data_IF_733916797776
#
_entry.id   IF_733916797776
#
_cell.length_a   1.000
_cell.length_b   1.000
_cell.length_c   1.000
_cell.angle_alpha   90.00
_cell.angle_beta   90.00
_cell.angle_gamma   90.00
#
_symmetry.space_group_name_H-M   'P 1'
#
loop_
_entity.id
_entity.type
_entity.pdbx_description
1 polymer ?
#
# COMPACT_ATOMS: atom_id res chain seq x y z
N UNK A 1 18.12 26.50 -1.69
CA UNK A 1 17.49 26.81 -1.28
C UNK A 1 16.55 24.94 -1.24
N UNK A 2 16.72 24.00 -0.45
CA UNK A 2 15.92 22.84 -1.05
C UNK A 2 14.10 23.22 -0.71
N UNK A 3 13.66 22.77 -1.55
CA UNK A 3 11.88 22.70 -1.71
C UNK A 3 12.04 21.70 -0.60
N UNK A 4 11.04 21.74 0.47
CA UNK A 4 10.67 20.98 2.05
C UNK A 4 9.82 20.11 0.14
N UNK A 5 9.74 18.99 0.76
CA UNK A 5 8.35 18.41 -0.01
C UNK A 5 7.50 18.29 0.47
N UNK A 6 5.89 18.66 0.02
CA UNK A 6 4.68 18.66 0.55
C UNK A 6 3.90 18.03 -0.35
N UNK A 7 3.22 17.33 0.11
CA UNK A 7 2.35 16.28 -0.98
C UNK A 7 1.07 16.90 -1.28
N UNK A 8 0.76 16.68 -2.94
CA UNK A 8 -0.53 18.02 -3.68
C UNK A 8 -1.15 16.94 -4.61
N UNK A 9 -2.27 16.59 -4.44
CA UNK A 9 -3.39 16.16 -5.38
C UNK A 9 -2.89 15.76 -6.54
N UNK A 10 -2.72 15.05 -7.67
CA UNK A 10 -2.25 14.88 -9.32
C UNK A 10 -3.22 15.29 -9.97
N UNK A 11 -3.82 16.12 -10.54
CA UNK A 11 -4.83 15.50 -11.98
C UNK A 11 -4.95 14.72 -12.38
N UNK A 12 -5.79 14.47 -12.83
CA UNK A 12 -6.22 13.41 -13.40
C UNK A 12 -7.16 12.99 -14.64
N UNK A 13 -7.19 12.36 -15.51
CA UNK A 13 -8.33 12.26 -16.49
C UNK A 13 -9.89 11.33 -15.56
N UNK A 14 -10.80 11.92 -15.77
CA UNK A 14 -11.70 11.13 -14.88
C UNK A 14 -12.77 10.81 -16.17
N UNK A 15 -13.38 9.26 -15.99
CA UNK A 15 -14.52 9.20 -16.94
C UNK A 15 -16.02 8.37 -16.14
N UNK A 16 -17.23 9.09 -16.34
CA UNK A 16 -18.00 8.33 -15.73
C UNK A 16 -18.86 7.28 -16.57
N UNK A 17 -18.37 6.04 -16.15
CA UNK A 17 -18.71 4.16 -16.72
C UNK A 17 -20.05 3.98 -17.07
N UNK A 18 -20.78 4.18 -15.64
CA UNK A 18 -22.04 3.80 -15.36
C UNK A 18 -22.79 5.58 -14.73
N UNK A 19 -23.65 5.51 -15.29
CA UNK A 19 -24.59 6.79 -14.97
C UNK A 19 -25.31 7.06 -13.35
N UNK A 20 -25.52 8.18 -12.71
CA UNK A 20 -26.51 8.38 -11.73
C UNK A 20 -27.70 7.60 -11.97
N UNK A 21 -28.29 7.07 -10.89
CA UNK A 21 -29.72 6.43 -11.32
C UNK A 21 -30.68 6.50 -10.34
N UNK A 22 -30.84 7.79 -9.53
CA UNK A 22 -31.21 8.78 -8.58
C UNK A 22 -30.88 10.28 -8.11
N UNK A 23 -31.64 11.13 -7.66
CA UNK A 23 -30.84 12.70 -7.28
C UNK A 23 -30.00 12.45 -6.62
N UNK A 24 -29.66 11.42 -5.22
CA UNK A 24 -28.72 11.30 -4.25
C UNK A 24 -27.60 11.43 -4.96
N UNK A 25 -27.31 10.15 -6.21
CA UNK A 25 -26.39 10.25 -6.80
C UNK A 25 -25.65 10.79 -8.02
N UNK A 26 -26.39 11.95 -8.24
CA UNK A 26 -27.25 12.88 -9.50
C UNK A 26 -25.85 13.92 -8.66
N UNK A 27 -26.46 14.46 -7.10
CA UNK A 27 -25.82 15.36 -6.70
C UNK A 27 -24.32 15.19 -6.01
N UNK A 28 -24.29 13.58 -5.61
CA UNK A 28 -23.15 13.30 -5.53
C UNK A 28 -21.70 13.60 -6.66
N UNK A 29 -22.13 12.89 -7.74
CA UNK A 29 -21.74 13.34 -9.01
C UNK A 29 -20.84 15.20 -9.50
N UNK A 30 -21.95 15.46 -9.23
CA UNK A 30 -21.65 17.37 -9.28
C UNK A 30 -21.07 17.36 -7.94
N UNK A 31 -21.02 17.33 -6.47
CA UNK A 31 -20.17 17.82 -6.13
C UNK A 31 -18.53 17.20 -5.79
N UNK A 32 -18.68 15.95 -6.14
CA UNK A 32 -17.31 15.32 -6.65
C UNK A 32 -16.46 16.26 -7.84
N UNK A 33 -17.47 15.92 -8.92
CA UNK A 33 -16.92 16.84 -10.29
C UNK A 33 -16.14 18.39 -9.82
N UNK A 34 -17.14 19.07 -8.95
CA UNK A 34 -16.62 20.21 -8.67
C UNK A 34 -15.47 20.28 -8.23
N UNK A 35 -15.12 19.93 -7.14
CA UNK A 35 -14.07 19.89 -6.15
C UNK A 35 -12.80 19.22 -6.90
N UNK A 36 -12.42 17.93 -7.72
CA UNK A 36 -11.67 17.31 -8.71
C UNK A 36 -11.26 18.23 -9.67
N UNK A 37 -12.48 18.64 -10.17
CA UNK A 37 -12.18 19.82 -11.51
C UNK A 37 -11.28 21.02 -10.54
N UNK A 38 -11.31 21.37 -9.60
CA UNK A 38 -10.47 22.62 -8.44
C UNK A 38 -9.51 21.90 -8.52
N UNK A 39 -9.03 20.60 -8.28
CA UNK A 39 -7.60 20.22 -8.59
C UNK A 39 -7.20 19.92 -9.48
N UNK A 40 -8.27 20.65 -10.47
CA UNK A 40 -7.08 20.43 -12.34
C UNK A 40 -7.65 19.16 -12.79
N UNK A 41 -8.61 18.02 -12.55
CA UNK A 41 -8.79 16.61 -12.88
C UNK A 41 -9.39 17.36 -14.50
N UNK A 42 -10.02 16.53 -15.18
CA UNK A 42 -10.59 16.71 -16.56
C UNK A 42 -11.50 15.07 -16.27
N UNK A 43 -12.98 16.05 -16.56
CA UNK A 43 -13.72 15.18 -16.43
C UNK A 43 -14.31 14.61 -18.23
N UNK A 44 -13.89 13.12 -18.94
CA UNK A 44 -13.78 13.05 -20.51
C UNK A 44 -15.05 12.10 -20.65
N UNK A 45 -15.51 12.14 -21.89
CA UNK A 45 -16.98 11.36 -22.52
C UNK A 45 -16.74 10.21 -23.13
N UNK A 46 -15.29 9.65 -23.27
CA UNK A 46 -14.91 8.47 -23.48
C UNK A 46 -13.64 7.68 -23.03
N UNK A 47 -13.35 6.32 -22.57
CA UNK A 47 -12.23 6.26 -21.86
C UNK A 47 -10.44 6.76 -22.43
N UNK A 48 -10.25 6.98 -23.91
CA UNK A 48 -9.20 6.88 -24.69
C UNK A 48 -9.46 8.92 -25.42
N UNK A 49 -9.69 9.50 -24.76
CA UNK A 49 -10.48 10.95 -25.24
C UNK A 49 -9.14 11.99 -24.43
N UNK A 50 -8.01 12.63 -25.59
CA UNK A 50 -6.79 13.45 -25.18
C UNK A 50 -7.07 13.91 -24.47
N UNK A 51 -6.30 14.78 -23.61
CA UNK A 51 -6.36 15.82 -22.99
C UNK A 51 -5.00 16.48 -22.54
N UNK A 52 -4.63 17.51 -21.91
CA UNK A 52 -3.85 18.10 -21.54
C UNK A 52 -2.86 17.30 -20.71
N UNK A 53 -3.85 16.50 -20.13
CA UNK A 53 -3.16 15.60 -19.00
C UNK A 53 -2.67 14.40 -19.39
N UNK A 54 -2.96 14.35 -20.54
CA UNK A 54 -2.59 13.14 -21.51
C UNK A 54 -3.87 12.04 -22.20
N UNK A 55 -3.74 11.01 -22.61
CA UNK A 55 -4.34 10.18 -23.42
C UNK A 55 -5.33 9.58 -22.56
N UNK A 56 -5.07 8.79 -21.27
CA UNK A 56 -5.55 8.05 -20.59
C UNK A 56 -6.16 8.54 -19.30
N UNK A 57 -7.73 7.83 -19.07
CA UNK A 57 -8.54 7.90 -18.25
C UNK A 57 -7.63 7.22 -16.95
N UNK A 58 -7.29 7.80 -15.61
CA UNK A 58 -6.96 7.08 -14.35
C UNK A 58 -7.86 6.57 -13.10
N UNK A 59 -9.26 7.53 -13.63
CA UNK A 59 -10.37 7.13 -12.63
C UNK A 59 -11.45 7.10 -13.32
N UNK A 60 -12.06 5.55 -13.59
CA UNK A 60 -13.43 5.31 -13.75
C UNK A 60 -14.60 5.42 -12.78
N UNK A 61 -15.28 6.21 -12.74
CA UNK A 61 -16.29 6.42 -11.99
C UNK A 61 -18.00 5.53 -12.08
N UNK A 62 -17.87 4.64 -11.18
CA UNK A 62 -19.49 4.09 -11.58
C UNK A 62 -20.55 4.18 -10.28
N UNK A 63 -21.54 4.29 -10.29
CA UNK A 63 -23.15 4.19 -9.51
C UNK A 63 -24.34 2.68 -9.64
N UNK A 64 -23.59 2.24 -8.28
CA UNK A 64 -24.21 0.78 -8.16
C UNK A 64 -25.86 1.35 -7.93
N UNK A 65 -26.59 0.47 -7.68
CA UNK A 65 -28.05 0.19 -8.03
C UNK A 65 -28.35 0.12 -6.31
N UNK A 66 -27.71 -0.91 -5.72
CA UNK A 66 -28.05 -1.49 -4.42
C UNK A 66 -26.75 -1.85 -3.60
N UNK A 67 -26.84 -2.40 -2.56
CA UNK A 67 -25.84 -3.16 -1.84
C UNK A 67 -25.06 -4.12 -2.17
N UNK A 68 -26.15 -4.83 -2.20
CA UNK A 68 -26.21 -5.95 -2.75
C UNK A 68 -26.01 -6.85 -4.29
N UNK A 69 -26.19 -5.85 -5.22
CA UNK A 69 -25.81 -5.87 -6.70
C UNK A 69 -24.50 -6.09 -6.64
N UNK A 70 -24.20 -7.47 -7.73
CA UNK A 70 -23.22 -7.69 -8.15
C UNK A 70 -22.56 -6.55 -9.62
N UNK A 71 -21.68 -6.14 -9.86
CA UNK A 71 -21.41 -5.33 -10.77
C UNK A 71 -19.98 -6.34 -11.37
N UNK A 72 -19.97 -7.24 -12.55
CA UNK A 72 -18.73 -7.70 -13.68
C UNK A 72 -17.72 -6.55 -13.51
N UNK A 73 -16.56 -7.02 -13.39
CA UNK A 73 -15.28 -6.17 -14.11
C UNK A 73 -15.43 -5.87 -15.45
N UNK A 74 -16.00 -7.12 -16.38
CA UNK A 74 -16.31 -5.76 -17.51
C UNK A 74 -16.94 -5.24 -18.01
N UNK A 75 -17.57 -4.64 -17.27
CA UNK A 75 -18.69 -3.46 -17.22
C UNK A 75 -17.85 -2.39 -17.21
N UNK A 76 -17.32 -2.13 -16.59
CA UNK A 76 -16.09 -0.63 -16.29
C UNK A 76 -14.84 -1.13 -16.45
N UNK A 77 -14.05 -1.76 -15.19
CA UNK A 77 -12.56 -2.01 -15.59
C UNK A 77 -12.27 -2.52 -16.94
N UNK A 78 -13.13 -3.67 -17.34
CA UNK A 78 -12.24 -4.12 -18.71
C UNK A 78 -11.85 -2.91 -19.98
N UNK A 79 -12.97 -2.11 -19.75
CA UNK A 79 -13.50 -0.91 -20.66
C UNK A 79 -11.65 0.76 -20.63
N UNK A 80 -11.39 -0.04 -19.35
CA UNK A 80 -10.50 0.91 -19.28
C UNK A 80 -9.25 1.03 -20.10
N UNK A 81 -8.60 1.96 -21.01
CA UNK A 81 -7.29 1.87 -21.56
C UNK A 81 -6.18 1.13 -21.20
N UNK A 82 -5.21 0.33 -21.64
CA UNK A 82 -4.26 -0.24 -20.65
C UNK A 82 -2.78 0.96 -20.59
N UNK A 83 -2.06 1.23 -19.71
CA UNK A 83 -2.41 0.25 -18.06
C UNK A 83 -3.70 0.89 -17.60
N UNK A 84 -4.29 0.01 -17.00
CA UNK A 84 -5.53 0.59 -16.41
C UNK A 84 -5.41 1.25 -15.15
N UNK A 85 -6.13 2.48 -14.91
CA UNK A 85 -6.70 3.83 -13.94
C UNK A 85 -7.36 2.50 -13.01
N UNK A 86 -8.10 3.08 -11.88
CA UNK A 86 -8.70 2.74 -10.82
C UNK A 86 -10.01 2.72 -10.87
N UNK A 87 -11.00 2.26 -10.54
CA UNK A 87 -11.96 1.83 -10.44
C UNK A 87 -13.26 2.67 -9.09
N UNK A 88 -13.61 3.57 -9.52
CA UNK A 88 -14.52 3.86 -8.17
C UNK A 88 -15.72 3.54 -8.05
N UNK A 89 -16.34 3.14 -7.02
CA UNK A 89 -17.86 2.68 -7.24
C UNK A 89 -18.89 3.18 -6.09
N UNK A 90 -19.65 3.96 -6.86
CA UNK A 90 -20.40 4.39 -5.61
C UNK A 90 -22.45 3.81 -5.21
N UNK A 91 -22.64 4.06 -4.12
CA UNK A 91 -23.58 3.21 -3.98
C UNK A 91 -24.35 4.26 -2.66
N UNK A 92 -25.64 4.73 -3.56
CA UNK A 92 -26.35 5.37 -1.91
C UNK A 92 -27.13 4.07 -1.30
N UNK A 93 -27.67 4.83 -0.18
CA UNK A 93 -28.51 4.28 0.78
C UNK A 93 -29.45 5.29 1.80
N UNK A 94 -30.69 4.97 2.24
CA UNK A 94 -31.50 5.38 2.50
C UNK A 94 -30.86 5.45 4.47
N UNK A 95 -30.14 4.36 4.77
CA UNK A 95 -29.86 4.22 5.97
C UNK A 95 -28.39 3.20 5.91
N UNK A 96 -27.68 2.96 6.33
CA UNK A 96 -26.30 2.52 6.63
C UNK A 96 -26.30 1.19 7.09
N UNK A 97 -26.48 -0.02 6.97
CA UNK A 97 -26.70 -1.32 7.62
C UNK A 97 -26.17 -1.22 9.07
N UNK A 98 -27.10 -2.42 10.06
CA UNK A 98 -26.60 -2.40 11.21
C UNK A 98 -25.68 -3.67 11.16
N UNK A 99 -24.43 -3.38 10.55
CA UNK A 99 -23.13 -4.56 9.83
C UNK A 99 -21.73 -3.84 10.36
N UNK A 100 -20.85 -4.40 10.63
CA UNK A 100 -19.71 -4.18 10.66
C UNK A 100 -19.12 -3.20 9.27
N UNK A 101 -18.94 -2.10 9.33
CA UNK A 101 -17.99 -0.85 8.52
C UNK A 101 -17.38 -1.58 7.68
N UNK A 102 -16.57 -2.75 8.46
CA UNK A 102 -14.91 -3.17 7.99
C UNK A 102 -15.69 -4.16 6.60
N UNK A 103 -16.78 -4.64 7.29
CA UNK A 103 -17.64 -6.04 6.25
C UNK A 103 -18.66 -5.35 5.12
N UNK A 104 -19.19 -4.18 5.38
CA UNK A 104 -19.83 -3.51 4.51
C UNK A 104 -18.73 -2.55 3.50
N UNK A 105 -17.44 -1.93 3.67
CA UNK A 105 -16.29 -1.82 2.83
C UNK A 105 -16.15 -2.96 2.13
N UNK A 106 -15.45 -3.56 2.54
CA UNK A 106 -15.02 -5.04 1.66
C UNK A 106 -15.97 -5.60 1.07
N UNK A 107 -17.30 -5.64 1.39
CA UNK A 107 -18.60 -5.98 0.38
C UNK A 107 -19.05 -5.40 -0.75
N UNK A 108 -18.78 -4.12 -0.35
CA UNK A 108 -18.69 -3.50 -1.49
C UNK A 108 -18.15 -3.10 -2.37
N UNK A 109 -16.36 -3.50 -2.08
CA UNK A 109 -15.48 -3.39 -3.22
C UNK A 109 -15.29 -4.68 -4.21
N UNK A 110 -15.76 -5.60 -3.68
CA UNK A 110 -16.01 -6.82 -3.73
C UNK A 110 -17.38 -7.11 -5.05
N UNK A 111 -18.30 -7.06 -4.63
CA UNK A 111 -19.48 -6.75 -5.27
C UNK A 111 -19.68 -6.06 -6.62
N UNK A 112 -18.74 -4.69 -6.16
CA UNK A 112 -18.30 -3.75 -7.39
C UNK A 112 -17.62 -3.73 -8.40
N UNK A 113 -16.63 -4.99 -8.02
CA UNK A 113 -15.50 -4.88 -8.90
C UNK A 113 -14.24 -4.09 -8.99
N UNK A 114 -14.23 -3.06 -7.71
CA UNK A 114 -13.60 -1.97 -7.87
C UNK A 114 -12.49 -1.84 -6.55
N UNK A 115 -11.63 -0.53 -7.58
CA UNK A 115 -10.63 -0.68 -6.63
C UNK A 115 -10.60 0.41 -4.88
N UNK A 116 -11.90 1.32 -5.23
CA UNK A 116 -12.78 2.23 -4.45
C UNK A 116 -13.72 1.75 -4.08
N UNK A 117 -14.70 1.88 -3.39
CA UNK A 117 -16.04 1.90 -2.91
C UNK A 117 -16.54 2.94 -1.97
N UNK A 118 -17.70 3.96 -2.41
CA UNK A 118 -18.61 4.81 -1.52
C UNK A 118 -19.58 4.41 -1.54
N UNK A 119 -20.07 4.21 0.22
CA UNK A 119 -21.39 3.66 0.44
C UNK A 119 -21.93 5.59 1.10
N UNK A 120 -22.69 6.18 -0.03
CA UNK A 120 -23.04 7.13 0.35
C UNK A 120 -24.94 7.17 1.68
N UNK A 121 -24.94 8.06 2.52
CA UNK A 121 -26.20 7.52 3.51
C UNK A 121 -26.62 8.99 3.22
N UNK A 122 -28.27 8.53 2.70
CA UNK A 122 -28.99 9.87 2.26
C UNK A 122 -30.35 9.48 1.86
N UNK A 123 -31.36 10.05 1.40
CA UNK A 123 -32.62 10.12 0.79
C UNK A 123 -32.38 10.02 -0.57
N UNK A 124 -32.68 8.85 -1.19
CA UNK A 124 -32.24 8.40 -2.49
C UNK A 124 -32.96 9.71 -3.58
N UNK A 125 -34.23 10.12 -3.07
CA UNK A 125 -35.29 10.65 -3.91
C UNK A 125 -34.33 12.37 -3.23
N UNK A 126 -33.28 12.83 -2.57
CA UNK A 126 -33.57 13.83 -2.29
C UNK A 126 -31.78 14.46 -2.39
N UNK A 127 -31.35 15.28 -2.14
CA UNK A 127 -29.96 16.20 -2.69
C UNK A 127 -29.12 16.25 -1.38
N UNK A 128 -29.13 15.49 -0.49
CA UNK A 128 -28.68 15.76 1.19
C UNK A 128 -27.80 14.40 1.33
N UNK A 129 -26.65 14.46 1.35
CA UNK A 129 -25.88 13.46 1.89
C UNK A 129 -25.72 13.33 3.67
N UNK A 130 -26.11 12.42 3.87
CA UNK A 130 -25.28 12.68 5.69
C UNK A 130 -24.48 12.18 6.55
N UNK A 131 -23.64 11.13 5.74
CA UNK A 131 -22.83 10.44 5.99
C UNK A 131 -22.04 9.57 4.75
N UNK A 132 -20.55 9.46 4.76
CA UNK A 132 -20.23 8.60 3.63
C UNK A 132 -19.29 7.26 4.52
N UNK A 133 -18.99 6.18 3.97
CA UNK A 133 -18.45 4.96 3.81
C UNK A 133 -17.70 4.61 2.69
N UNK A 134 -15.94 5.43 3.16
CA UNK A 134 -14.98 5.37 1.90
C UNK A 134 -14.66 3.79 2.25
N UNK A 135 -13.92 2.77 1.26
CA UNK A 135 -13.61 1.25 1.56
C UNK A 135 -12.41 1.54 0.29
N UNK A 136 -11.00 1.59 0.42
CA UNK A 136 -10.38 0.40 -0.56
C UNK A 136 -9.70 -0.93 -0.49
N UNK A 137 -8.97 -1.54 -1.65
CA UNK A 137 -8.57 -2.80 -2.07
C UNK A 137 -7.62 -3.17 -1.06
N UNK A 138 -7.14 -2.20 -0.42
CA UNK A 138 -5.77 -2.32 0.34
C UNK A 138 -6.17 -3.11 1.86
N UNK A 139 -7.54 -2.57 1.71
CA UNK A 139 -8.42 -3.80 3.32
C UNK A 139 -8.95 -1.96 3.73
N UNK A 140 -8.56 -0.79 3.58
CA UNK A 140 -8.78 0.48 3.65
C UNK A 140 -10.13 0.79 4.17
N UNK A 141 -10.98 1.66 5.37
CA UNK A 141 -11.66 2.13 5.38
C UNK A 141 -12.04 3.40 5.96
N UNK A 142 -13.08 4.12 5.97
CA UNK A 142 -13.35 5.29 7.04
C UNK A 142 -15.11 5.88 7.04
N UNK A 143 -15.74 5.83 7.90
CA UNK A 143 -16.83 6.28 8.10
C UNK A 143 -16.80 8.27 7.73
N UNK A 144 -17.30 8.75 7.39
CA UNK A 144 -16.73 10.77 6.93
C UNK A 144 -18.59 10.86 7.70
N UNK A 145 -18.26 12.05 8.79
CA UNK A 145 -19.41 12.60 9.61
C UNK A 145 -18.98 13.97 9.33
N UNK A 146 -19.74 14.77 9.42
CA UNK A 146 -19.86 16.06 9.58
C UNK A 146 -20.79 17.18 8.97
N UNK A 147 -19.99 18.21 8.08
CA UNK A 147 -20.49 19.02 7.03
C UNK A 147 -20.45 18.26 5.81
N UNK A 148 -21.34 18.28 5.16
CA UNK A 148 -21.64 17.85 3.55
C UNK A 148 -20.31 18.07 2.82
N UNK A 149 -19.70 19.39 3.03
CA UNK A 149 -18.86 19.91 2.52
C UNK A 149 -17.85 19.17 2.22
N UNK A 150 -17.19 19.31 3.91
CA UNK A 150 -16.19 18.52 4.51
C UNK A 150 -16.09 16.93 4.29
N UNK A 151 -17.12 16.23 3.82
CA UNK A 151 -17.28 15.14 3.51
C UNK A 151 -16.86 14.75 1.79
N UNK A 152 -17.20 16.33 1.38
CA UNK A 152 -16.54 16.41 0.03
C UNK A 152 -15.76 16.17 -0.30
N UNK A 153 -15.02 16.83 0.32
CA UNK A 153 -13.67 17.32 0.35
C UNK A 153 -12.75 16.40 0.78
N UNK A 154 -12.85 15.43 1.88
CA UNK A 154 -12.02 14.52 2.64
C UNK A 154 -12.63 13.66 1.11
N UNK A 155 -13.87 13.06 0.81
CA UNK A 155 -13.92 12.21 -0.79
C UNK A 155 -12.70 12.66 -1.92
N UNK A 156 -12.76 13.88 -2.18
CA UNK A 156 -12.00 14.32 -3.26
C UNK A 156 -10.65 13.78 -3.05
N UNK A 157 -9.72 14.08 -1.91
CA UNK A 157 -9.02 14.14 -1.42
C UNK A 157 -8.10 12.62 -1.72
N UNK A 158 -9.19 12.07 -0.81
CA UNK A 158 -8.78 10.19 -1.36
C UNK A 158 -8.98 9.67 -2.55
N UNK A 159 -10.10 10.24 -3.21
CA UNK A 159 -10.33 9.81 -4.74
C UNK A 159 -8.52 9.94 -4.98
N UNK A 160 -8.16 11.23 -5.32
CA UNK A 160 -6.64 11.87 -6.02
C UNK A 160 -5.52 11.36 -5.57
N UNK A 161 -5.69 10.93 -4.25
CA UNK A 161 -4.65 9.78 -3.08
C UNK A 161 -4.10 8.35 -4.01
N UNK A 162 -5.56 7.71 -4.33
CA UNK A 162 -5.33 6.42 -5.03
C UNK A 162 -5.28 6.55 -6.30
N UNK A 163 -6.08 7.36 -7.32
CA UNK A 163 -6.46 7.43 -8.22
C UNK A 163 -4.95 8.19 -8.60
N UNK A 164 -4.51 9.48 -8.32
CA UNK A 164 -3.42 10.03 -8.73
C UNK A 164 -2.00 9.64 -8.47
N UNK A 165 -1.67 8.77 -8.20
CA UNK A 165 -0.70 7.93 -7.37
C UNK A 165 0.04 7.56 -8.20
N UNK A 166 1.50 7.61 -7.80
CA UNK A 166 2.39 6.80 -8.98
C UNK A 166 2.67 5.61 -8.27
N UNK A 167 2.75 4.64 -9.48
CA UNK A 167 2.97 3.09 -9.46
C UNK A 167 4.42 2.93 -9.19
N UNK A 168 4.82 2.28 -8.35
CA UNK A 168 6.78 2.12 -8.15
C UNK A 168 6.85 0.44 -7.95
N UNK A 169 6.11 -0.38 -8.39
CA UNK A 169 5.99 -1.29 -8.21
C UNK A 169 6.27 -2.40 -9.30
N UNK A 170 7.01 -1.37 -10.56
CA UNK A 170 7.34 -2.18 -12.02
C UNK A 170 8.58 -3.21 -11.75
N UNK A 171 7.94 -4.04 -12.33
CA UNK A 171 9.04 -5.66 -12.42
C UNK A 171 9.82 -4.46 -13.74
N UNK A 172 11.56 -3.96 -13.42
CA UNK A 172 12.43 -3.59 -14.52
C UNK A 172 13.41 -4.49 -14.70
N UNK A 173 13.84 -5.44 -14.34
CA UNK A 173 14.60 -6.72 -14.80
C UNK A 173 14.66 -7.28 -13.90
N UNK A 174 15.66 -8.34 -14.59
CA UNK A 174 16.62 -9.42 -13.87
C UNK A 174 17.50 -9.48 -13.98
N UNK A 175 18.60 -9.36 -12.70
CA UNK A 175 20.08 -9.35 -13.27
C UNK A 175 20.70 -10.51 -12.45
N UNK A 176 22.07 -10.74 -13.07
CA UNK A 176 22.78 -12.24 -12.65
C UNK A 176 23.19 -11.21 -11.30
N UNK A 177 22.95 -11.97 -10.03
CA UNK A 177 23.54 -11.49 -9.13
C UNK A 177 25.00 -11.77 -8.35
N UNK A 178 25.87 -11.28 -7.79
CA UNK A 178 26.88 -11.46 -7.14
C UNK A 178 27.37 -12.69 -6.39
N UNK A 179 26.08 -13.46 -6.23
CA UNK A 179 26.08 -14.57 -5.37
C UNK A 179 25.59 -15.82 -6.13
N UNK A 180 26.19 -17.06 -5.57
CA UNK A 180 25.91 -18.32 -6.08
C UNK A 180 24.10 -18.79 -5.49
N UNK A 181 23.53 -19.67 -6.30
CA UNK A 181 22.32 -20.47 -6.00
C UNK A 181 22.47 -20.89 -4.44
N UNK A 182 24.00 -21.78 -4.29
CA UNK A 182 24.21 -22.09 -3.04
C UNK A 182 24.03 -21.40 -1.67
N UNK A 183 24.86 -19.99 -1.90
CA UNK A 183 25.08 -19.39 -1.41
C UNK A 183 23.14 -18.39 -0.41
N UNK A 184 22.41 -18.05 -1.84
CA UNK A 184 21.35 -17.82 -1.51
C UNK A 184 20.62 -18.62 -0.65
N UNK A 185 20.62 -19.80 -1.14
CA UNK A 185 19.51 -21.27 -0.56
C UNK A 185 20.59 -21.27 0.67
N UNK A 186 21.48 -21.09 1.08
CA UNK A 186 21.94 -21.20 2.45
C UNK A 186 21.79 -19.91 3.50
N UNK A 187 21.13 -18.33 2.70
CA UNK A 187 20.85 -17.44 3.33
C UNK A 187 19.56 -17.99 4.65
N UNK A 188 19.88 -17.07 6.17
CA UNK A 188 18.84 -17.31 7.07
C UNK A 188 17.43 -16.90 6.41
N UNK A 189 17.40 -16.12 5.48
CA UNK A 189 16.46 -14.54 5.43
C UNK A 189 15.03 -16.15 5.00
N UNK A 190 15.27 -17.49 4.65
CA UNK A 190 14.49 -18.16 4.22
C UNK A 190 13.29 -19.22 5.40
N UNK A 191 14.28 -19.34 6.56
CA UNK A 191 14.09 -20.08 7.49
C UNK A 191 13.22 -18.78 8.33
N UNK A 192 13.90 -17.30 8.51
CA UNK A 192 13.37 -16.81 9.53
C UNK A 192 12.07 -16.02 8.79
N UNK A 193 12.14 -15.67 7.59
CA UNK A 193 10.63 -15.57 7.19
C UNK A 193 9.20 -16.72 7.23
N UNK A 194 9.81 -17.75 6.96
CA UNK A 194 9.41 -18.60 7.33
C UNK A 194 8.39 -18.81 8.58
N UNK A 195 9.39 -18.86 9.48
CA UNK A 195 8.77 -18.62 10.97
C UNK A 195 8.27 -17.29 11.53
N UNK A 196 8.59 -16.72 11.40
CA UNK A 196 7.93 -15.37 11.38
C UNK A 196 6.33 -15.30 11.00
N UNK A 197 6.34 -15.40 9.50
CA UNK A 197 4.97 -16.04 9.04
C UNK A 197 3.90 -16.65 9.46
N UNK A 198 4.54 -17.43 10.16
CA UNK A 198 3.41 -18.54 11.14
C UNK A 198 3.39 -18.12 12.22
N UNK A 199 4.01 -17.41 12.77
CA UNK A 199 3.63 -16.73 14.16
C UNK A 199 2.96 -15.78 13.91
N UNK A 200 3.17 -14.97 13.12
CA UNK A 200 2.11 -13.22 12.79
C UNK A 200 0.77 -14.35 12.30
N UNK A 201 0.71 -14.89 11.48
CA UNK A 201 -0.51 -15.68 11.67
C UNK A 201 -0.82 -16.75 12.40
N UNK A 202 -0.54 -17.02 13.59
CA UNK A 202 -1.21 -17.78 14.66
C UNK A 202 -1.59 -16.51 15.68
N UNK A 203 -0.92 -15.58 15.60
CA UNK A 203 -1.57 -14.23 16.36
C UNK A 203 -2.64 -13.16 15.42
N UNK A 204 -3.00 -13.57 14.59
CA UNK A 204 -4.22 -13.29 13.88
C UNK A 204 -3.41 -11.85 13.33
N UNK A 205 -2.61 -11.33 12.94
CA UNK A 205 -1.43 -10.33 12.54
C UNK A 205 -1.86 -9.73 11.42
N UNK A 206 -1.60 -10.96 10.55
CA UNK A 206 -1.44 -11.20 9.12
C UNK A 206 -2.43 -12.55 9.04
N UNK A 207 -3.09 -12.64 7.33
CA UNK A 207 -4.36 -13.05 6.82
C UNK A 207 -3.53 -13.63 5.47
N UNK A 208 -3.74 -15.47 6.12
CA UNK A 208 -2.79 -16.39 4.63
C UNK A 208 -3.63 -15.98 2.98
N UNK A 209 -5.25 -15.76 3.39
CA UNK A 209 -5.80 -15.67 2.39
C UNK A 209 -7.54 -15.07 2.74
N UNK A 210 -7.91 -13.61 1.98
CA UNK A 210 -8.83 -13.35 2.54
C UNK A 210 -10.24 -13.72 2.00
N UNK A 211 -10.74 -14.23 2.74
CA UNK A 211 -11.91 -15.31 3.12
C UNK A 211 -13.22 -14.61 2.06
N UNK A 212 -12.93 -14.11 0.13
CA UNK A 212 -13.84 -13.60 -0.64
C UNK A 212 -15.18 -13.80 -0.52
N UNK A 213 -15.52 -15.07 -0.57
CA UNK A 213 -16.63 -15.71 -0.75
C UNK A 213 -17.73 -15.50 0.71
N UNK A 214 -16.94 -15.21 1.33
CA UNK A 214 -18.04 -14.39 2.35
C UNK A 214 -18.81 -12.93 2.14
N UNK A 215 -18.65 -12.73 1.05
CA UNK A 215 -18.64 -10.71 0.61
C UNK A 215 -19.68 -10.89 -0.66
N UNK A 216 -19.79 -11.98 -1.84
CA UNK A 216 -20.04 -12.05 -3.20
C UNK A 216 -20.64 -13.54 -3.40
N UNK A 217 -20.81 -13.63 -4.45
CA UNK A 217 -21.15 -14.90 -5.19
C UNK A 217 -19.56 -15.77 -5.72
N UNK A 218 -19.52 -17.06 -6.23
CA UNK A 218 -18.23 -17.86 -6.39
C UNK A 218 -17.82 -17.03 -7.76
N UNK A 219 -18.78 -17.08 -8.86
CA UNK A 219 -19.15 -16.45 -10.26
C UNK A 219 -18.39 -15.17 -9.76
N UNK A 220 -19.18 -13.93 -8.69
CA UNK A 220 -18.02 -12.55 -8.60
C UNK A 220 -16.25 -13.04 -8.38
N UNK A 221 -16.24 -13.93 -7.73
CA UNK A 221 -14.92 -14.14 -6.60
C UNK A 221 -14.11 -14.06 -7.93
N UNK A 222 -14.21 -15.03 -8.50
CA UNK A 222 -13.80 -15.81 -9.72
C UNK A 222 -13.21 -14.72 -10.41
N UNK A 223 -14.62 -13.78 -11.45
CA UNK A 223 -13.99 -12.70 -11.66
C UNK A 223 -13.33 -11.67 -11.39
N UNK A 224 -13.25 -11.42 -10.37
CA UNK A 224 -12.36 -10.41 -9.21
C UNK A 224 -11.17 -10.61 -9.55
N UNK A 225 -11.02 -12.10 -9.13
CA UNK A 225 -9.41 -12.65 -8.69
C UNK A 225 -8.36 -12.65 -10.05
N UNK A 226 -9.56 -13.11 -11.22
CA UNK A 226 -8.81 -13.11 -12.87
C UNK A 226 -8.39 -11.44 -13.37
N UNK A 227 -9.23 -10.69 -12.88
CA UNK A 227 -9.23 -9.47 -13.10
C UNK A 227 -7.79 -8.81 -12.66
N UNK A 228 -7.70 -9.09 -11.60
CA UNK A 228 -6.55 -8.87 -10.71
C UNK A 228 -5.43 -9.77 -11.12
N UNK A 229 -5.54 -10.35 -12.19
CA UNK A 229 -4.56 -11.59 -12.47
C UNK A 229 -3.95 -11.87 -11.06
N UNK A 230 -4.68 -12.49 -9.52
CA UNK A 230 -4.46 -13.20 -8.84
C UNK A 230 -5.49 -14.47 -8.36
N UNK A 231 -4.78 -15.32 -8.00
CA UNK A 231 -5.25 -16.72 -7.51
C UNK A 231 -6.08 -16.96 -6.03
N UNK A 232 -5.47 -15.63 -5.11
CA UNK A 232 -5.86 -15.36 -3.94
C UNK A 232 -5.10 -13.62 -3.77
N UNK A 233 -5.73 -13.27 -2.47
CA UNK A 233 -5.61 -12.22 -1.80
C UNK A 233 -4.88 -12.36 -0.51
N UNK A 234 -4.27 -12.27 -0.41
CA UNK A 234 -4.04 -12.09 1.45
C UNK A 234 -3.48 -10.19 1.88
N UNK A 235 -2.86 -10.34 2.81
CA UNK A 235 -2.56 -9.52 4.16
C UNK A 235 -1.10 -9.33 4.74
N UNK A 236 -0.27 -8.33 4.34
CA UNK A 236 0.70 -8.70 5.16
C UNK A 236 2.06 -9.09 4.67
N UNK A 237 3.00 -8.22 4.66
CA UNK A 237 4.33 -8.81 3.78
C UNK A 237 5.36 -8.56 5.14
N UNK A 238 6.21 -9.70 4.77
CA UNK A 238 7.77 -9.30 5.42
C UNK A 238 8.84 -9.27 4.62
N UNK A 239 9.85 -8.72 4.48
CA UNK A 239 11.21 -8.37 4.04
C UNK A 239 12.57 -8.89 5.23
N UNK A 240 13.60 -9.28 4.89
CA UNK A 240 14.83 -8.97 5.37
C UNK A 240 15.74 -8.71 4.68
N UNK A 241 16.77 -8.24 5.30
CA UNK A 241 17.92 -7.77 4.50
C UNK A 241 18.95 -9.41 5.35
N UNK A 242 19.78 -9.62 4.23
CA UNK A 242 21.11 -9.90 4.42
C UNK A 242 22.20 -9.60 4.06
N UNK A 243 22.91 -8.95 4.69
CA UNK A 243 24.31 -7.83 5.05
C UNK A 243 25.05 -8.60 4.67
N UNK A 244 25.64 -9.75 4.42
CA UNK A 244 26.28 -10.52 4.16
C UNK A 244 26.38 -10.44 2.15
N UNK A 245 25.39 -10.88 2.01
CA UNK A 245 25.43 -10.93 0.43
C UNK A 245 24.20 -9.57 -0.22
N UNK A 246 24.08 -8.38 0.57
CA UNK A 246 23.48 -7.22 0.44
C UNK A 246 22.18 -7.32 -0.11
N UNK A 247 21.81 -8.67 0.73
CA UNK A 247 19.71 -8.86 -0.85
C UNK A 247 18.97 -8.63 0.18
N UNK A 248 17.75 -7.93 -0.17
CA UNK A 248 16.81 -8.30 0.41
C UNK A 248 15.73 -8.96 0.34
N UNK A 249 15.69 -10.01 1.07
CA UNK A 249 14.47 -11.52 0.61
C UNK A 249 13.34 -10.73 0.60
N UNK A 250 12.20 -11.26 0.10
CA UNK A 250 10.97 -10.44 0.22
C UNK A 250 9.83 -11.51 0.38
N UNK A 251 8.69 -11.11 0.65
CA UNK A 251 7.63 -12.60 0.47
C UNK A 251 7.43 -12.26 -0.90
N UNK A 252 6.47 -13.27 -1.56
CA UNK A 252 6.02 -13.13 -2.98
C UNK A 252 4.59 -12.55 -2.78
N UNK A 253 3.84 -11.11 -3.73
CA UNK A 253 2.64 -11.17 -3.56
C UNK A 253 1.35 -11.68 -4.36
N UNK A 254 0.09 -11.71 -3.31
CA UNK A 254 -0.74 -12.75 -3.46
C UNK A 254 -0.98 -13.20 -2.18
N UNK A 255 -2.08 -14.84 -2.26
CA UNK A 255 -1.97 -15.14 -0.77
C UNK A 255 -1.04 -15.98 -0.42
N UNK A 256 -0.99 -16.85 0.57
CA UNK A 256 -0.07 -17.39 0.89
C UNK A 256 1.45 -16.84 2.03
N UNK A 257 0.86 -16.00 2.03
CA UNK A 257 1.24 -14.62 3.63
C UNK A 257 2.02 -15.57 5.08
N UNK A 258 1.15 -16.92 5.29
CA UNK A 258 1.21 -17.62 6.54
C UNK A 258 2.00 -18.84 6.43
N UNK A 259 1.68 -19.44 5.10
CA UNK A 259 2.28 -20.87 4.66
C UNK A 259 3.52 -20.45 3.62
N UNK A 260 4.28 -19.44 4.42
CA UNK A 260 5.63 -19.02 3.79
C UNK A 260 6.42 -20.24 3.99
N UNK A 261 7.09 -21.25 2.86
CA UNK A 261 7.89 -22.02 2.71
C UNK A 261 9.38 -21.85 2.88
N UNK A 262 10.19 -22.49 3.76
CA UNK A 262 11.78 -21.64 4.10
C UNK A 262 12.63 -22.55 3.23
N UNK A 263 11.87 -23.71 2.12
CA UNK A 263 12.33 -23.88 1.28
C UNK A 263 12.83 -23.21 -0.15
N UNK A 264 14.00 -22.66 -0.21
CA UNK A 264 14.46 -21.53 -1.50
C UNK A 264 14.34 -22.24 -2.77
N UNK A 265 14.20 -23.63 -2.90
CA UNK A 265 13.66 -24.28 -4.23
C UNK A 265 12.04 -24.47 -4.32
N UNK A 266 11.58 -23.43 -3.48
CA UNK A 266 9.60 -22.86 -3.91
C UNK A 266 9.58 -21.33 -4.02
N UNK A 267 10.77 -20.60 -3.69
CA UNK A 267 10.94 -19.58 -4.50
C UNK A 267 9.82 -18.45 -3.64
N UNK A 268 9.06 -18.75 -2.62
CA UNK A 268 8.34 -18.33 -1.80
C UNK A 268 9.17 -16.70 -1.25
N UNK A 269 9.95 -16.67 -1.29
CA UNK A 269 11.35 -15.35 -0.82
C UNK A 269 11.65 -15.12 -2.33
N UNK A 270 11.71 -13.63 -2.25
CA UNK A 270 12.45 -13.00 -3.88
C UNK A 270 13.28 -12.42 -3.37
N UNK A 271 14.56 -12.58 -3.58
CA UNK A 271 15.97 -11.67 -4.07
C UNK A 271 15.95 -10.22 -4.77
N UNK A 272 15.71 -9.29 -4.43
CA UNK A 272 15.95 -7.86 -4.36
C UNK A 272 17.42 -7.10 -4.10
N UNK A 273 18.28 -6.95 -5.07
CA UNK A 273 19.37 -6.03 -4.43
C UNK A 273 19.42 -4.23 -4.66
N UNK A 274 18.75 -4.24 -5.76
CA UNK A 274 18.58 -2.65 -6.76
C UNK A 274 17.03 -2.29 -6.59
N UNK A 275 16.85 -0.75 -6.37
CA UNK A 275 15.95 -0.29 -6.68
C UNK A 275 16.42 0.45 -7.55
N UNK A 276 14.85 1.55 -9.06
CA UNK A 276 15.00 2.00 -10.28
C UNK A 276 14.00 2.93 -9.43
N UNK A 277 14.00 4.00 -10.04
CA UNK A 277 12.86 5.29 -9.49
C UNK A 277 11.47 4.57 -9.79
N UNK A 278 11.33 4.03 -10.38
CA UNK A 278 9.71 3.18 -10.86
C UNK A 278 9.63 1.84 -10.45
N UNK A 279 11.02 1.17 -9.77
CA UNK A 279 10.49 -0.40 -9.32
C UNK A 279 11.84 -0.84 -8.86
N UNK A 280 12.07 -2.27 -9.20
CA UNK A 280 12.92 -3.11 -8.61
C UNK A 280 13.60 -3.79 -9.66
N UNK A 281 14.57 -4.37 -9.42
CA UNK A 281 15.76 -5.41 -10.02
C UNK A 281 15.97 -6.17 -9.37
N UNK A 282 15.30 -7.76 -9.93
CA UNK A 282 15.24 -8.95 -9.03
C UNK A 282 16.79 -9.21 -9.14
N UNK A 283 17.50 -9.57 -8.18
CA UNK A 283 19.09 -10.17 -7.98
C UNK A 283 18.93 -11.84 -7.79
N UNK A 284 19.02 -12.28 -9.69
CA UNK A 284 18.84 -13.99 -9.68
C UNK A 284 20.44 -14.39 -9.20
N UNK A 285 20.11 -15.33 -8.51
CA UNK A 285 21.53 -16.57 -8.45
C UNK A 285 22.26 -16.58 -9.46
N UNK A 286 23.71 -17.24 -9.45
CA UNK A 286 24.04 -17.90 -10.28
C UNK A 286 23.71 -18.92 -10.16
N UNK A 287 23.08 -20.16 -11.64
CA UNK A 287 22.90 -20.91 -11.12
C UNK A 287 21.25 -21.25 -10.65
N UNK A 288 20.80 -20.38 -10.56
CA UNK A 288 19.32 -20.68 -9.64
C UNK A 288 18.24 -21.74 -10.72
N UNK A 289 17.88 -22.44 -10.03
CA UNK A 289 17.22 -23.49 -10.23
C UNK A 289 15.71 -22.89 -10.41
N UNK A 290 15.28 -22.20 -10.00
CA UNK A 290 13.57 -21.84 -10.23
C UNK A 290 13.62 -20.03 -10.85
N UNK A 291 12.01 -20.00 -10.91
CA UNK A 291 11.71 -18.67 -11.06
C UNK A 291 10.70 -18.36 -10.63
N UNK A 292 11.40 -16.83 -10.37
CA UNK A 292 10.41 -16.51 -9.01
C UNK A 292 9.09 -15.68 -9.33
N UNK A 293 8.18 -15.73 -8.64
CA UNK A 293 7.08 -14.94 -8.73
C UNK A 293 7.63 -13.69 -8.48
N UNK A 294 6.35 -13.13 -8.88
CA UNK A 294 6.34 -11.68 -8.29
C UNK A 294 6.87 -11.33 -7.11
N UNK A 295 7.36 -10.22 -6.59
CA UNK A 295 7.57 -10.00 -4.89
C UNK A 295 6.17 -9.15 -4.59
N UNK A 296 6.01 -9.02 -3.63
CA UNK A 296 5.20 -8.11 -2.91
C UNK A 296 5.04 -6.97 -3.15
N UNK A 297 3.69 -5.94 -3.32
CA UNK A 297 3.73 -4.58 -3.94
C UNK A 297 4.39 -3.29 -3.36
N UNK A 298 5.18 -3.79 -2.23
CA UNK A 298 5.57 -2.52 -0.77
C UNK A 298 7.19 -3.42 -1.20
N UNK A 299 7.32 -4.20 -2.17
CA UNK A 299 8.97 -4.37 -2.57
C UNK A 299 9.92 -3.32 -2.24
N UNK A 300 9.67 -2.24 -3.13
CA UNK A 300 10.59 -1.03 -3.59
C UNK A 300 10.35 0.06 -2.22
N UNK A 301 9.10 -0.48 -1.45
CA UNK A 301 9.06 0.94 -0.17
C UNK A 301 10.36 0.04 0.84
N UNK A 302 10.51 -1.26 0.77
CA UNK A 302 10.99 -1.74 2.25
C UNK A 302 12.42 -1.46 1.63
N UNK A 303 13.05 -1.32 0.16
CA UNK A 303 13.92 -0.86 -0.24
C UNK A 303 15.14 -0.21 0.19
N UNK A 304 13.72 1.18 -0.04
CA UNK A 304 13.88 2.45 0.21
C UNK A 304 14.59 2.67 1.81
N UNK A 305 13.38 2.23 2.57
CA UNK A 305 14.12 1.87 4.34
C UNK A 305 15.10 1.42 4.40
N UNK A 306 15.70 0.58 4.10
CA UNK A 306 17.27 -0.39 3.89
C UNK A 306 18.22 0.81 3.67
N UNK A 307 17.76 1.45 3.07
CA UNK A 307 18.81 2.32 1.99
C UNK A 307 19.03 3.58 2.66
N UNK A 308 18.02 4.43 3.07
CA UNK A 308 18.05 5.44 3.81
C UNK A 308 18.06 5.02 5.17
N UNK A 309 18.11 3.84 6.10
CA UNK A 309 18.98 3.55 6.95
C UNK A 309 20.16 3.35 7.01
N UNK A 310 21.04 2.87 5.70
CA UNK A 310 22.23 2.40 5.57
C UNK A 310 23.03 4.23 5.64
N UNK A 311 22.43 4.84 4.71
CA UNK A 311 22.81 6.46 4.31
C UNK A 311 23.12 7.16 5.22
N UNK A 312 21.83 6.90 6.52
CA UNK A 312 21.71 8.28 7.74
C UNK A 312 22.96 6.91 8.64
N UNK A 313 23.41 5.82 8.66
CA UNK A 313 24.38 5.11 9.12
C UNK A 313 25.78 5.44 8.63
N UNK A 314 25.91 5.59 7.44
CA UNK A 314 27.41 6.35 6.79
C UNK A 314 27.06 7.68 6.68
N UNK A 315 26.32 8.44 7.65
CA UNK A 315 26.45 10.13 7.88
C UNK A 315 26.40 10.84 6.35
N UNK A 316 25.50 9.98 5.24
CA UNK A 316 25.35 10.93 4.24
C UNK A 316 24.02 11.98 4.31
N UNK A 317 22.93 11.55 4.68
CA UNK A 317 21.47 12.37 4.54
C UNK A 317 21.29 11.69 6.52
N UNK A 318 20.70 12.89 6.56
CA UNK A 318 20.54 13.64 8.28
C UNK A 318 18.57 13.58 8.47
N UNK A 319 17.91 13.70 7.02
CA UNK A 319 16.76 13.85 7.16
C UNK A 319 15.90 13.88 6.21
N UNK A 320 14.48 13.68 6.31
CA UNK A 320 14.01 13.03 5.18
C UNK A 320 14.14 14.09 3.63
N UNK A 321 14.08 15.31 4.00
CA UNK A 321 14.33 16.32 3.10
C UNK A 321 15.97 16.12 2.00
N UNK A 322 16.77 15.52 2.66
CA UNK A 322 18.13 15.64 2.54
C UNK A 322 18.33 14.26 1.95
N UNK A 323 17.50 12.96 2.28
CA UNK A 323 17.27 11.89 1.39
C UNK A 323 16.82 12.07 0.14
N UNK A 324 15.72 12.98 0.13
CA UNK A 324 15.17 12.68 -1.53
C UNK A 324 15.62 14.00 -1.77
N UNK A 325 16.65 14.96 -1.54
CA UNK A 325 17.99 15.46 -2.49
C UNK A 325 18.71 14.13 -3.04
N UNK A 326 19.13 13.42 -2.21
CA UNK A 326 19.92 12.47 -2.51
C UNK A 326 19.42 11.05 -3.85
N UNK A 327 18.12 11.00 -3.24
CA UNK A 327 17.87 10.47 -4.64
C UNK A 327 17.47 10.97 -5.85
N UNK A 328 16.97 12.00 -6.02
CA UNK A 328 16.73 12.60 -7.07
C UNK A 328 18.30 13.03 -7.75
N UNK A 329 19.31 13.64 -6.65
CA UNK A 329 20.69 13.88 -7.39
C UNK A 329 20.77 12.71 -8.10
N UNK A 330 21.13 11.00 -7.31
CA UNK A 330 21.30 9.75 -7.33
C UNK A 330 20.55 9.62 -8.98
N UNK A 331 19.57 9.56 -8.96
CA UNK A 331 18.47 9.00 -10.34
C UNK A 331 18.43 10.41 -11.36
N UNK A 332 19.68 11.11 -11.43
CA UNK A 332 19.86 12.39 -12.46
C UNK A 332 21.05 11.60 -13.44
N UNK A 333 21.82 10.68 -12.34
CA UNK A 333 23.06 10.61 -13.04
C UNK A 333 22.87 9.04 -13.33
N UNK A 334 21.95 7.80 -12.70
CA UNK A 334 22.05 6.45 -12.21
C UNK A 334 20.56 6.01 -12.44
N UNK A 335 20.52 4.85 -13.53
CA UNK A 335 19.09 4.21 -13.49
C UNK A 335 18.83 3.37 -12.20
N UNK A 336 19.78 3.08 -11.65
CA UNK A 336 19.66 2.10 -10.61
C UNK A 336 20.29 2.58 -9.34
N UNK A 337 20.37 1.92 -7.87
CA UNK A 337 20.73 2.37 -7.00
C UNK A 337 20.57 0.54 -6.13
N UNK A 338 22.12 0.14 -5.34
CA UNK A 338 21.86 -0.74 -4.24
C UNK A 338 20.90 -0.05 -3.31
N UNK A 339 20.17 -1.27 -2.83
CA UNK A 339 19.63 -1.35 -1.14
C UNK A 339 20.46 -1.36 -0.08
N UNK A 340 21.66 -2.24 -0.43
CA UNK A 340 22.82 -1.72 0.64
C UNK A 340 23.96 -1.54 -0.41
N UNK A 341 24.37 -0.22 -0.48
CA UNK A 341 25.46 0.01 -1.62
C UNK A 341 26.58 -0.26 -0.89
N UNK A 342 27.82 -0.69 -1.42
CA UNK A 342 28.83 -1.07 -0.87
C UNK A 342 29.73 -0.37 0.17
N UNK A 343 30.46 -1.04 0.65
CA UNK A 343 30.85 -0.42 1.98
C UNK A 343 30.11 0.69 3.10
N UNK A 344 29.07 0.34 3.17
CA UNK A 344 27.78 0.71 3.96
C UNK A 344 27.35 -0.69 5.18
N UNK A 345 27.28 -0.16 6.19
CA UNK A 345 26.60 -0.50 7.14
C UNK A 345 24.79 -0.65 7.60
N UNK A 346 24.31 -1.81 7.38
CA UNK A 346 22.66 -2.03 7.77
C UNK A 346 22.40 -1.04 9.03
N UNK A 347 21.24 -0.23 9.07
CA UNK A 347 20.44 0.30 10.10
C UNK A 347 19.53 -0.78 10.61
N UNK A 348 19.04 -0.85 9.52
CA UNK A 348 17.52 -2.33 9.60
C UNK A 348 17.94 -3.69 8.93
N UNK A 349 17.33 -4.71 9.59
CA UNK A 349 18.01 -6.26 8.97
C UNK A 349 16.12 -6.50 8.62
N UNK A 350 14.88 -6.18 9.30
CA UNK A 350 14.02 -6.63 8.91
C UNK A 350 12.72 -5.56 8.87
N UNK A 351 11.81 -6.08 8.60
CA UNK A 351 10.52 -5.01 7.86
C UNK A 351 9.46 -5.99 7.54
N UNK A 352 8.45 -5.55 8.70
CA UNK A 352 6.74 -6.16 8.66
C UNK A 352 5.76 -5.35 8.74
N UNK A 353 5.18 -5.29 7.23
CA UNK A 353 3.95 -4.11 6.88
C UNK A 353 3.06 -5.46 7.02
N UNK A 354 1.68 -4.53 8.15
CA UNK A 354 0.66 -5.22 7.91
C UNK A 354 -0.23 -4.48 7.69
N UNK A 355 -1.77 -4.55 8.17
CA UNK A 355 -3.02 -3.69 8.51
C UNK A 355 -3.46 -4.50 9.75
N UNK A 356 -3.05 -3.56 10.62
CA UNK A 356 -3.33 -3.38 12.47
C UNK A 356 -2.49 -2.16 12.40
N UNK A 357 -2.62 -1.81 14.08
CA UNK A 357 -2.37 -0.46 14.27
C UNK A 357 -2.17 -1.44 16.32
N UNK A 358 -1.07 -0.46 16.81
CA UNK A 358 -1.25 -0.74 18.18
C UNK A 358 -2.25 -0.04 18.56
N UNK A 359 -3.04 -0.86 19.52
CA UNK A 359 -4.15 0.19 20.49
C UNK A 359 -3.48 0.76 21.33
N UNK A 360 -3.97 2.13 21.63
CA UNK A 360 -3.84 3.07 22.57
C UNK A 360 -3.10 2.38 23.90
N UNK A 361 -1.94 2.73 24.69
CA UNK A 361 -1.71 1.94 25.79
C UNK A 361 -1.58 0.68 25.79
N UNK A 362 -1.52 0.22 24.66
CA UNK A 362 -1.38 -1.38 24.41
C UNK A 362 0.23 -1.83 24.26
N UNK A 363 1.28 -0.81 24.14
CA UNK A 363 2.06 -1.23 24.62
C UNK A 363 3.27 -1.74 25.93
N UNK A 364 3.31 -2.94 25.84
CA UNK A 364 3.95 -3.82 27.16
C UNK A 364 5.42 -2.92 27.31
N UNK A 365 5.91 -3.02 26.09
CA UNK A 365 7.90 -2.86 26.70
C UNK A 365 8.18 -1.49 25.10
N UNK A 366 7.93 -0.02 26.06
CA UNK A 366 7.71 1.11 25.87
C UNK A 366 9.12 1.65 25.38
N UNK A 367 10.07 0.95 26.73
CA UNK A 367 12.03 1.26 26.07
C UNK A 367 12.46 0.85 24.74
N UNK A 368 11.40 -0.25 24.54
CA UNK A 368 12.06 -0.85 23.22
C UNK A 368 11.05 -1.21 21.54
N UNK A 369 9.90 0.11 21.89
CA UNK A 369 9.25 0.26 20.90
C UNK A 369 8.90 1.83 21.41
N UNK A 370 9.22 2.13 19.54
CA UNK A 370 8.79 3.61 19.69
C UNK A 370 7.62 3.90 18.00
N UNK A 371 6.32 4.73 18.18
CA UNK A 371 5.50 4.32 17.57
C UNK A 371 6.01 5.98 16.79
N UNK A 372 5.75 5.98 15.87
CA UNK A 372 6.10 7.06 14.85
C UNK A 372 4.95 7.36 13.97
N UNK A 373 4.53 8.34 13.77
CA UNK A 373 3.32 8.86 12.88
C UNK A 373 3.80 10.15 11.69
N UNK A 374 3.73 9.97 10.37
CA UNK A 374 4.15 10.89 9.40
C UNK A 374 3.80 12.07 9.31
N UNK A 375 4.72 13.55 8.48
CA UNK A 375 4.60 14.51 8.94
C UNK A 375 3.09 14.60 8.23
N UNK A 376 2.80 15.52 8.95
CA UNK A 376 1.28 16.11 8.95
C UNK A 376 1.12 17.61 8.25
N UNK A 377 2.45 18.28 8.03
CA UNK A 377 2.81 19.24 7.62
C UNK A 377 3.18 19.09 5.98
N UNK A 378 3.44 17.68 6.05
CA UNK A 378 3.82 17.81 4.38
C UNK A 378 2.72 16.72 3.52
N UNK A 379 1.53 16.08 4.41
CA UNK A 379 0.85 14.72 4.55
C UNK A 379 -0.53 15.32 5.16
N UNK A 380 -1.63 15.06 4.35
CA UNK A 380 -2.93 14.97 4.97
C UNK A 380 -3.30 13.91 5.40
N UNK A 381 -4.21 14.03 6.19
CA UNK A 381 -4.74 12.65 7.12
C UNK A 381 -5.72 11.72 6.33
N UNK A 382 -4.79 11.46 4.67
CA UNK A 382 -5.43 10.59 4.21
C UNK A 382 -5.00 9.28 3.77
N UNK A 383 -5.37 8.22 3.47
CA UNK A 383 -4.56 6.36 3.42
C UNK A 383 -4.16 6.66 1.94
N UNK A 384 -3.40 6.27 1.54
CA UNK A 384 -1.98 6.00 0.11
C UNK A 384 -2.11 4.04 0.16
N UNK A 385 -2.64 3.81 -1.41
CA UNK A 385 -2.48 2.38 -1.43
C UNK A 385 -0.86 1.62 -1.65
N UNK A 386 -1.19 0.52 -1.05
CA UNK A 386 0.30 0.10 -1.13
C UNK A 386 1.22 -0.14 -2.81
N UNK A 387 2.71 -0.26 -2.56
CA UNK A 387 3.29 0.23 -3.98
C UNK A 387 3.23 1.68 -5.04
N UNK A 388 2.61 2.74 -4.00
CA UNK A 388 3.02 3.82 -4.88
C UNK A 388 4.16 4.92 -4.03
N UNK A 389 4.20 5.78 -4.71
CA UNK A 389 5.26 6.34 -4.24
C UNK A 389 5.16 7.20 -3.16
N UNK A 390 3.90 7.97 -2.90
CA UNK A 390 2.99 8.70 -2.29
C UNK A 390 3.37 7.93 -0.59
N UNK A 391 2.75 6.45 -0.56
CA UNK A 391 2.89 5.43 0.44
C UNK A 391 4.13 5.54 1.13
N UNK A 392 5.37 4.84 0.18
CA UNK A 392 6.51 4.66 0.85
C UNK A 392 7.14 6.48 1.31
N UNK A 393 7.17 7.71 0.77
CA UNK A 393 6.99 9.22 1.39
C UNK A 393 6.50 9.20 2.87
N UNK A 394 5.49 8.99 2.56
CA UNK A 394 4.64 8.75 4.02
C UNK A 394 5.08 8.24 5.20
N UNK A 395 5.40 7.14 4.75
CA UNK A 395 6.69 5.78 5.55
C UNK A 395 7.50 6.92 6.15
N UNK A 396 8.78 6.85 5.21
CA UNK A 396 9.43 7.46 4.77
C UNK A 396 9.83 9.21 6.41
N UNK A 397 8.41 9.72 6.29
CA UNK A 397 8.56 11.05 6.50
C UNK A 397 7.72 10.79 8.15
N UNK A 398 7.35 9.72 8.35
CA UNK A 398 7.25 9.26 9.70
C UNK A 398 8.68 8.52 10.39
N UNK A 399 9.50 7.44 9.46
CA UNK A 399 10.35 6.93 10.07
C UNK A 399 11.58 8.31 10.36
N UNK A 400 11.52 9.25 9.76
CA UNK A 400 12.63 10.43 10.11
C UNK A 400 12.00 11.14 10.90
N UNK A 401 10.87 11.11 11.77
CA UNK A 401 11.14 11.88 12.75
C UNK A 401 11.33 11.18 14.04
N UNK A 402 11.56 10.05 13.79
CA UNK A 402 12.25 9.15 15.57
C UNK A 402 13.60 9.65 15.14
N UNK A 403 14.11 10.22 16.50
CA UNK A 403 15.44 10.23 16.73
C UNK A 403 16.16 8.98 16.70
N UNK A 404 15.84 7.55 17.27
CA UNK A 404 16.55 6.58 17.04
C UNK A 404 17.07 6.49 15.21
N UNK A 405 15.85 6.79 14.55
CA UNK A 405 16.10 6.14 13.37
C UNK A 405 17.17 7.25 12.55
N UNK A 406 17.36 8.42 13.05
CA UNK A 406 18.03 9.78 12.76
C UNK A 406 19.87 9.05 13.51
N UNK A 407 19.45 8.63 14.83
CA UNK A 407 21.02 8.64 14.83
C UNK A 407 21.63 7.53 14.09
N UNK A 408 23.23 7.63 14.41
CA UNK A 408 24.23 6.51 14.09
C UNK A 408 24.21 4.85 14.53
N UNK A 409 24.69 4.33 13.61
CA UNK A 409 24.49 3.26 14.12
C UNK A 409 23.32 2.41 14.22
N UNK A 410 23.17 0.90 14.40
CA UNK A 410 22.19 -0.15 14.20
C UNK A 410 21.41 0.29 14.92
N UNK A 411 19.70 0.15 14.39
CA UNK A 411 18.65 0.39 15.04
C UNK A 411 18.00 -0.34 16.53
N UNK A 412 18.17 0.13 17.48
CA UNK A 412 18.12 -0.52 18.37
C UNK A 412 16.79 -0.51 19.36
N UNK A 413 15.71 -0.07 18.68
CA UNK A 413 14.32 0.51 19.06
C UNK A 413 13.76 -0.81 17.92
N UNK A 414 12.55 -0.70 18.10
CA UNK A 414 11.72 -1.71 17.26
C UNK A 414 10.83 -0.17 16.73
N UNK A 415 10.65 0.25 15.85
CA UNK A 415 10.28 1.79 14.73
C UNK A 415 8.62 0.89 14.39
N UNK A 416 7.96 1.39 14.66
CA UNK A 416 6.23 1.19 14.53
C UNK A 416 5.51 2.68 13.79
N UNK A 417 5.82 2.55 12.76
CA UNK A 417 5.41 3.25 11.70
C UNK A 417 3.44 3.45 11.63
N UNK A 418 2.85 4.50 12.08
CA UNK A 418 1.46 4.31 11.71
C UNK A 418 1.33 5.05 10.44
N UNK A 419 0.49 4.58 9.26
CA UNK A 419 0.36 5.11 8.40
C UNK A 419 -1.48 6.02 8.44
N UNK A 420 -2.09 6.68 8.82
CA UNK A 420 -3.15 7.05 8.74
C UNK A 420 -4.51 6.10 7.56
N UNK A 421 -5.14 5.71 7.94
CA UNK A 421 -6.38 4.66 7.34
C UNK A 421 -5.34 3.48 6.54
N UNK A 422 -4.29 3.18 6.56
CA UNK A 422 -3.56 2.20 6.27
C UNK A 422 -3.38 0.98 6.84
N UNK A 423 -2.18 1.22 7.74
CA UNK A 423 -1.94 0.22 8.72
C UNK A 423 -0.60 0.61 9.45
N UNK A 424 0.24 -0.32 9.71
CA UNK A 424 1.77 -0.01 10.06
C UNK A 424 2.76 -0.49 9.67
N UNK A 425 4.10 -0.08 9.25
CA UNK A 425 5.30 -1.07 9.46
C UNK A 425 6.02 -0.73 10.36
N UNK A 426 6.48 -2.25 11.21
CA UNK A 426 7.45 -2.15 12.29
C UNK A 426 8.36 -2.74 10.94
N UNK A 427 9.42 -1.78 11.70
CA UNK A 427 10.99 -2.09 11.52
C UNK A 427 12.70 -2.30 12.62
N UNK A 428 13.34 -3.01 12.62
CA UNK A 428 13.82 -3.21 13.49
C UNK A 428 15.56 -3.56 12.69
N UNK A 429 16.46 -3.21 14.14
CA UNK A 429 18.18 -3.38 13.47
C UNK A 429 18.76 -4.62 14.44
N UNK A 430 18.25 -4.82 15.15
CA UNK A 430 18.77 -6.15 16.21
C UNK A 430 18.26 -7.68 15.39
N UNK A 431 18.30 -8.77 16.46
CA UNK A 431 17.93 -10.09 16.06
C UNK A 431 16.63 -9.99 15.54
N UNK A 432 16.25 -11.09 14.22
CA UNK A 432 15.40 -10.69 13.18
C UNK A 432 14.14 -11.77 14.25
N UNK A 433 14.27 -12.52 15.32
CA UNK A 433 13.56 -13.23 15.96
C UNK A 433 13.08 -12.00 16.99
N UNK A 434 13.83 -11.79 17.25
CA UNK A 434 13.09 -10.18 18.79
C UNK A 434 11.83 -9.33 17.97
N UNK A 435 12.44 -9.13 16.99
CA UNK A 435 11.30 -8.49 16.30
C UNK A 435 9.70 -9.26 16.02
N UNK A 436 9.59 -10.13 15.81
CA UNK A 436 8.21 -11.43 15.79
C UNK A 436 8.06 -11.45 17.31
N UNK A 437 8.79 -11.31 17.97
CA UNK A 437 8.68 -11.50 19.39
C UNK A 437 8.07 -10.27 20.18
N UNK A 438 8.36 -9.37 19.83
CA UNK A 438 7.53 -7.88 20.26
C UNK A 438 6.71 -7.61 19.48
N UNK A 439 6.22 -7.79 18.01
CA UNK A 439 5.14 -7.42 17.81
C UNK A 439 3.98 -8.76 17.98
N UNK A 440 4.07 -9.47 18.57
CA UNK A 440 3.30 -11.34 19.12
C UNK A 440 3.13 -10.86 20.31
N UNK A 441 3.98 -10.85 21.02
CA UNK A 441 3.36 -10.86 22.84
C UNK A 441 3.79 -9.22 23.38
N UNK A 442 3.93 -8.33 23.15
CA UNK A 442 4.40 -7.15 23.39
C UNK A 442 3.77 -5.85 23.12
N UNK A 443 2.29 -6.46 22.28
CA UNK A 443 2.17 -5.15 21.54
C UNK A 443 0.50 -5.61 21.58
N UNK A 444 -0.62 -5.40 21.73
CA UNK A 444 -1.90 -4.91 21.74
C UNK A 444 -2.44 -4.42 20.73
N UNK A 445 -3.19 -5.25 19.50
CA UNK A 445 -3.13 -4.58 18.47
C UNK A 445 -4.63 -4.65 18.18
N UNK A 446 -4.88 -3.77 17.33
CA UNK A 446 -6.48 -3.44 17.07
C UNK A 446 -6.39 -3.57 15.64
N UNK A 447 -8.17 -3.96 14.85
CA UNK A 447 -7.91 -3.38 13.46
C UNK A 447 -8.18 -1.93 13.28
N UNK A 448 -7.66 -1.47 12.70
CA UNK A 448 -7.31 0.22 12.41
C UNK A 448 -8.31 0.75 12.36
N UNK A 449 -8.17 1.58 13.52
CA UNK A 449 -9.64 2.48 13.43
C UNK A 449 -9.07 4.18 12.97
N UNK A 450 -9.32 3.59 11.62
CA UNK A 450 -8.43 4.23 10.72
C UNK A 450 -9.39 6.00 10.47
N UNK A 451 -8.07 6.59 11.28
CA UNK A 451 -8.05 7.95 10.86
C UNK A 451 -8.88 8.73 10.11
#
# INVERSE_FOLDING_TARGET
MEQRYVWHPRPINVWVAINPCNRLQAHVLDQLRRRLEDHGCRFVRIPYEETPLGDRVRLAIGFGLRLREEVRPTTVYGRLPKPRGTVLMITTVPSLPDESLFHLARGQLLRKASHIGIVVEGDPDGSKMRRALWGSMAGNYRLLEGAESEIFDNLALRILAHAGAEKINLHEGDDEAGFSWEEWAASPVHGDIAEAARALGKAGLIEDVVPLGKYGSDEQVQEVLRFLNRAALGEGMRSQLDPDLRVMGVTTTGGGKVNVSPDPADGHIVPIAQLTWQGYVRAIPRGCPVSYRAPSVEAHENGLVYLAGALINAGIVDGFDSFLAFLRDHFSRHERIDILPEGMEPKVLAIEHFHRQPREGGIRKPDRVEVVYPDRERFPEVDFPCGVREAELHLLSALFRSEAFQTRGRLDKMLVAILPGHGCVALYGGPRRELTDLLVNHIEWEEVRRV
#
